data_IF_339680446019
#
_entry.id   IF_339680446019
#
_cell.length_a   1.000
_cell.length_b   1.000
_cell.length_c   1.000
_cell.angle_alpha   90.00
_cell.angle_beta   90.00
_cell.angle_gamma   90.00
#
_symmetry.space_group_name_H-M   'P 1'
#
loop_
_entity.id
_entity.type
_entity.pdbx_description
1 polymer ?
#
# COMPACT_ATOMS: atom_id res chain seq x y z
N UNK A 1 6.72 -6.61 12.27
CA UNK A 1 6.20 -7.20 11.62
C UNK A 1 4.86 -6.52 10.88
N UNK A 2 4.34 -5.75 9.51
CA UNK A 2 3.46 -5.83 9.54
C UNK A 2 2.16 -6.18 9.69
N UNK A 3 1.04 -5.82 9.90
CA UNK A 3 -0.09 -6.50 10.70
C UNK A 3 -0.79 -7.07 9.95
N UNK A 4 -0.77 -6.23 8.86
CA UNK A 4 -1.54 -6.63 7.10
C UNK A 4 -0.26 -6.96 5.67
N UNK A 5 -0.39 -7.51 5.07
CA UNK A 5 0.51 -7.54 3.71
C UNK A 5 -0.75 -7.95 2.76
N UNK A 6 -0.23 -7.19 1.75
CA UNK A 6 -1.62 -6.60 0.23
C UNK A 6 -0.43 -7.25 -0.49
N UNK A 7 -0.91 -8.03 -1.76
CA UNK A 7 0.57 -8.20 -2.77
C UNK A 7 -1.03 -7.99 -3.90
N UNK A 8 -0.52 -6.94 -4.34
CA UNK A 8 -1.19 -6.09 -5.35
C UNK A 8 -1.16 -7.25 -6.94
N UNK A 9 0.13 -8.02 -6.82
CA UNK A 9 0.11 -8.42 -8.47
C UNK A 9 -0.44 -9.25 -8.62
N UNK A 10 -1.32 -9.95 -7.19
CA UNK A 10 -2.01 -11.03 -7.28
C UNK A 10 -3.24 -11.42 -7.82
N UNK A 11 -3.57 -9.92 -7.93
CA UNK A 11 -5.11 -9.40 -8.15
C UNK A 11 -5.36 -8.91 -9.16
N UNK A 12 -6.27 -9.73 -9.65
CA UNK A 12 -6.66 -9.84 -11.14
C UNK A 12 -7.64 -8.61 -11.40
N UNK A 13 -7.48 -7.63 -12.15
CA UNK A 13 -7.74 -6.49 -12.32
C UNK A 13 -7.55 -4.93 -11.85
N UNK A 14 -8.26 -4.04 -11.04
CA UNK A 14 -7.49 -2.95 -10.67
C UNK A 14 -7.01 -3.55 -9.11
N UNK A 15 -5.94 -3.29 -9.05
CA UNK A 15 -5.68 -3.32 -7.48
C UNK A 15 -5.54 -2.48 -6.89
N UNK A 16 -6.07 -1.04 -7.54
CA UNK A 16 -5.89 0.29 -6.87
C UNK A 16 -7.31 0.63 -5.63
N UNK A 17 -8.64 -0.62 -5.71
CA UNK A 17 -9.65 -0.49 -5.30
C UNK A 17 -9.64 -1.32 -4.06
N UNK A 18 -8.61 -2.67 -4.18
CA UNK A 18 -8.40 -3.14 -3.14
C UNK A 18 -7.94 -3.03 -1.84
N UNK A 19 -6.39 -2.14 -2.40
CA UNK A 19 -5.21 -1.15 -1.60
C UNK A 19 -6.42 -0.56 -0.99
N UNK A 20 -6.80 0.86 -1.58
CA UNK A 20 -7.95 1.62 -0.82
C UNK A 20 -9.11 1.14 0.08
N UNK A 21 -9.61 -0.08 0.03
CA UNK A 21 -10.65 -0.49 0.77
C UNK A 21 -9.84 -1.51 1.67
N UNK A 22 -8.48 -1.79 1.94
CA UNK A 22 -7.50 -2.25 3.03
C UNK A 22 -6.99 -1.26 3.86
N UNK A 23 -6.97 -0.48 3.38
CA UNK A 23 -6.48 0.98 4.04
C UNK A 23 -7.50 1.77 4.87
N UNK A 24 -8.65 1.74 4.30
CA UNK A 24 -10.06 2.01 5.22
C UNK A 24 -10.17 1.83 5.98
N UNK A 25 -10.16 -0.01 5.79
CA UNK A 25 -10.28 -0.92 6.88
C UNK A 25 -8.77 -0.99 8.02
N UNK A 26 -7.53 -0.17 7.74
CA UNK A 26 -6.58 -0.45 8.28
C UNK A 26 -6.84 0.63 10.04
N UNK A 27 -6.54 -0.11 11.08
CA UNK A 27 -6.68 0.84 12.23
C UNK A 27 -5.33 1.48 12.65
N UNK A 28 -5.87 2.60 13.66
CA UNK A 28 -5.05 3.77 13.86
C UNK A 28 -3.17 3.26 13.98
N UNK A 29 -3.16 2.05 14.55
CA UNK A 29 -2.21 1.54 15.01
C UNK A 29 -1.89 0.30 14.37
N UNK A 30 -2.04 -0.60 13.45
CA UNK A 30 -1.51 -1.14 12.42
C UNK A 30 -1.17 -0.97 11.04
N UNK A 31 -0.03 -1.57 10.82
CA UNK A 31 0.36 -1.31 9.24
C UNK A 31 0.23 -2.05 8.04
N UNK A 32 0.16 -1.80 7.01
CA UNK A 32 -0.31 -2.16 6.03
C UNK A 32 1.19 -2.06 4.85
N UNK A 33 1.34 -3.54 4.58
CA UNK A 33 2.91 -3.77 3.70
C UNK A 33 1.62 -4.24 2.04
N UNK A 34 1.93 -2.87 1.13
CA UNK A 34 1.75 -3.03 -0.41
C UNK A 34 3.02 -3.78 -1.13
N UNK A 35 2.77 -4.93 -1.61
CA UNK A 35 3.18 -5.23 -2.96
C UNK A 35 2.89 -4.86 -4.12
N UNK A 36 3.99 -4.41 -4.82
CA UNK A 36 3.35 -3.88 -6.45
C UNK A 36 4.73 -4.01 -7.12
N UNK A 37 3.57 -4.57 -8.55
CA UNK A 37 5.22 -4.78 -9.65
C UNK A 37 5.83 -3.66 -10.35
N UNK A 38 5.02 -2.73 -9.58
CA UNK A 38 5.17 -1.30 -10.42
C UNK A 38 5.22 -0.22 -9.50
N UNK A 39 5.62 1.39 -9.83
CA UNK A 39 5.52 2.03 -8.51
C UNK A 39 3.82 2.74 -8.45
N UNK A 40 3.36 2.33 -7.90
CA UNK A 40 2.32 3.55 -7.34
C UNK A 40 1.72 4.47 -6.91
N UNK A 41 2.35 5.07 -8.47
CA UNK A 41 2.19 7.15 -7.92
C UNK A 41 1.06 7.48 -7.33
N UNK A 42 -0.42 7.04 -8.00
CA UNK A 42 -1.49 7.51 -7.91
C UNK A 42 -2.23 7.29 -6.09
N UNK A 43 -1.21 6.56 -5.40
CA UNK A 43 -1.93 6.09 -4.37
C UNK A 43 -1.29 6.80 -3.64
N UNK A 44 0.34 7.41 -3.77
CA UNK A 44 0.43 8.70 -2.54
C UNK A 44 0.05 9.95 -2.07
N UNK A 45 -1.00 10.37 -3.68
CA UNK A 45 -1.80 11.38 -2.87
C UNK A 45 -2.80 11.09 -2.26
N UNK A 46 -3.40 10.05 -2.66
CA UNK A 46 -4.72 9.44 -1.31
C UNK A 46 -4.05 9.44 -0.32
N UNK A 47 -2.81 8.81 0.03
CA UNK A 47 -2.49 8.37 1.49
C UNK A 47 -2.03 10.27 2.01
N UNK A 48 -1.33 10.78 1.33
CA UNK A 48 -1.18 12.16 2.09
C UNK A 48 -2.49 13.33 1.94
N UNK A 49 -3.65 12.88 1.59
CA UNK A 49 -4.85 13.47 1.66
C UNK A 49 -5.79 13.03 2.80
N UNK A 50 -5.43 11.43 3.04
CA UNK A 50 -6.13 10.49 3.95
C UNK A 50 -5.50 10.48 5.34
N UNK A 51 -4.24 11.87 5.47
CA UNK A 51 -3.11 11.49 6.87
C UNK A 51 -2.57 9.90 6.96
N UNK A 52 -2.21 9.87 5.97
CA UNK A 52 -1.28 8.27 5.91
C UNK A 52 -0.06 8.50 5.89
N UNK A 53 0.71 7.92 6.40
CA UNK A 53 2.45 7.95 5.96
C UNK A 53 2.75 7.16 5.29
N UNK A 54 3.90 6.87 4.31
CA UNK A 54 3.64 5.78 3.26
C UNK A 54 5.65 5.62 2.91
N UNK A 55 6.07 5.05 3.33
CA UNK A 55 7.43 4.27 2.89
C UNK A 55 7.33 3.36 1.58
N UNK A 56 8.20 3.82 0.47
CA UNK A 56 8.05 2.76 -0.26
C UNK A 56 9.79 3.01 -0.97
N UNK A 57 9.46 1.60 -0.96
CA UNK A 57 11.16 0.88 -1.09
C UNK A 57 11.22 -0.18 -2.63
N UNK A 58 11.71 0.30 -3.51
CA UNK A 58 12.21 -0.36 -4.38
C UNK A 58 13.10 -1.88 -4.20
N UNK A 59 12.23 -2.95 -4.03
CA UNK A 59 13.26 -4.69 -3.68
C UNK A 59 13.52 -5.04 -5.00
N UNK A 60 12.93 -4.66 -6.17
CA UNK A 60 14.10 -5.17 -7.30
C UNK A 60 12.97 -4.43 -8.71
N UNK A 61 13.53 -4.61 -9.57
CA UNK A 61 12.95 -4.23 -11.15
C UNK A 61 11.28 -4.40 -10.97
N UNK A 62 10.97 -4.87 -10.53
CA UNK A 62 9.24 -5.45 -10.65
C UNK A 62 9.07 -6.10 -9.52
N UNK A 63 9.44 -5.77 -8.20
CA UNK A 63 8.98 -5.11 -7.06
C UNK A 63 9.13 -4.34 -6.20
N UNK A 64 8.35 -3.32 -6.33
CA UNK A 64 8.29 -2.23 -5.24
C UNK A 64 6.66 -2.99 -3.70
N UNK A 65 8.10 -2.38 -2.61
CA UNK A 65 6.95 -2.00 -1.65
C UNK A 65 7.05 -1.06 -0.70
N UNK A 66 5.69 -1.02 -0.54
CA UNK A 66 5.12 0.32 0.02
C UNK A 66 4.83 0.20 1.25
N UNK A 67 5.06 0.22 2.80
CA UNK A 67 4.90 0.20 3.97
C UNK A 67 4.37 1.89 4.04
N UNK A 68 2.35 1.34 4.99
CA UNK A 68 1.58 2.44 4.78
C UNK A 68 1.14 2.20 6.43
N UNK A 69 0.93 3.71 7.41
CA UNK A 69 1.00 3.56 8.44
C UNK A 69 0.23 5.22 8.72
N UNK A 70 -0.61 4.95 9.76
CA UNK A 70 -1.35 6.44 10.04
C UNK A 70 -0.22 7.15 10.52
N UNK A 71 -0.27 8.50 10.48
CA UNK A 71 0.16 9.77 10.77
C UNK A 71 0.48 10.41 12.18
#
# INVERSE_FOLDING_TARGET
>A
MPDKTLDAREIDGEPFGRIVDELEALGEAEQLELLNSFEPEPLYGVLDQRGFDHETEQVAEDEWRVVIEHA
#
